data_IF_567628274682
#
_entry.id   IF_567628274682
#
_cell.length_a   1.000
_cell.length_b   1.000
_cell.length_c   1.000
_cell.angle_alpha   90.00
_cell.angle_beta   90.00
_cell.angle_gamma   90.00
#
_symmetry.space_group_name_H-M   'P 1'
#
loop_
_entity.id
_entity.type
_entity.pdbx_description
1 polymer ?
#
# COMPACT_ATOMS: atom_id res chain seq x y z
N UNK A 1 -20.00 -3.91 -6.82
CA UNK A 1 -21.34 -4.73 -6.93
C UNK A 1 -20.91 -5.86 -5.90
N UNK A 2 -21.89 -5.89 -4.66
CA UNK A 2 -21.59 -6.37 -3.36
C UNK A 2 -21.74 -8.28 -4.15
N UNK A 3 -21.05 -9.02 -3.84
CA UNK A 3 -20.99 -10.84 -4.06
C UNK A 3 -21.60 -11.07 -3.04
N UNK A 4 -23.23 -10.91 -3.17
CA UNK A 4 -24.07 -11.86 -2.34
C UNK A 4 -23.83 -12.90 -2.73
N UNK A 5 -23.31 -14.16 -2.01
CA UNK A 5 -23.29 -15.31 -1.88
C UNK A 5 -21.79 -16.32 -1.20
N UNK A 6 -20.59 -15.10 -0.79
CA UNK A 6 -19.65 -15.56 -0.59
C UNK A 6 -19.48 -15.73 1.32
N UNK A 7 -19.31 -17.36 1.66
CA UNK A 7 -18.90 -17.53 2.57
C UNK A 7 -17.52 -16.85 3.18
N UNK A 8 -17.78 -16.12 4.11
CA UNK A 8 -16.50 -15.41 4.99
C UNK A 8 -16.31 -16.03 6.41
N UNK A 9 -15.38 -16.71 6.64
CA UNK A 9 -14.79 -17.69 7.58
C UNK A 9 -14.71 -16.74 9.33
N UNK A 10 -14.47 -17.64 9.69
CA UNK A 10 -14.13 -17.18 11.40
C UNK A 10 -12.31 -17.34 11.17
N UNK A 11 -12.05 -16.64 11.97
CA UNK A 11 -10.40 -16.69 12.17
C UNK A 11 -10.11 -18.15 12.75
N UNK A 12 -10.61 -18.67 13.60
CA UNK A 12 -10.27 -19.73 14.14
C UNK A 12 -10.44 -20.82 13.28
N UNK A 13 -10.65 -20.78 12.43
CA UNK A 13 -10.83 -21.69 11.24
C UNK A 13 -9.24 -21.82 10.44
N UNK A 14 -8.54 -20.91 10.81
CA UNK A 14 -6.83 -20.71 10.09
C UNK A 14 -6.18 -20.97 11.17
N UNK A 15 -5.28 -21.51 10.77
CA UNK A 15 -3.95 -22.23 11.99
C UNK A 15 -3.19 -20.41 12.53
N UNK A 16 -3.84 -19.58 13.12
CA UNK A 16 -3.40 -18.27 13.54
C UNK A 16 -3.53 -18.12 14.57
N UNK A 17 -2.91 -17.22 15.57
CA UNK A 17 -3.05 -16.41 16.45
C UNK A 17 -2.70 -15.20 16.51
N UNK A 18 -3.23 -14.50 17.05
CA UNK A 18 -3.68 -12.70 15.97
C UNK A 18 -3.34 -12.10 17.33
N UNK A 19 -3.06 -10.88 17.35
CA UNK A 19 -2.42 -10.08 18.42
C UNK A 19 -2.25 -8.75 18.01
N UNK A 20 -3.32 -7.88 18.08
CA UNK A 20 -3.34 -6.43 18.22
C UNK A 20 -2.46 -5.80 18.94
N UNK A 21 -1.67 -4.90 18.14
CA UNK A 21 -0.58 -3.96 18.63
C UNK A 21 -1.11 -2.29 18.50
N UNK A 22 -1.89 -2.27 19.37
CA UNK A 22 -2.25 -0.94 19.61
C UNK A 22 -1.37 0.28 19.86
N UNK A 23 -0.93 1.08 19.03
CA UNK A 23 -0.36 2.25 19.62
C UNK A 23 -0.07 3.35 18.87
N UNK A 24 -0.07 4.79 19.32
CA UNK A 24 -0.37 5.96 18.30
C UNK A 24 0.53 6.23 16.96
N UNK A 25 1.75 5.54 17.82
CA UNK A 25 2.76 5.29 16.04
C UNK A 25 2.08 4.30 15.20
N UNK A 26 1.26 3.38 15.44
CA UNK A 26 0.40 2.15 14.37
C UNK A 26 -0.86 2.30 13.89
N UNK A 27 -1.00 3.81 14.20
CA UNK A 27 -2.77 4.34 13.56
C UNK A 27 -1.87 4.16 11.96
N UNK A 28 -3.34 3.83 11.08
CA UNK A 28 -3.76 3.95 9.83
C UNK A 28 -1.92 4.41 8.81
N UNK A 29 -1.85 3.22 9.38
CA UNK A 29 -0.78 2.16 8.89
C UNK A 29 -1.17 1.67 7.29
N UNK A 30 -1.23 2.42 6.41
CA UNK A 30 -1.92 1.45 5.08
C UNK A 30 -0.82 0.91 3.85
N UNK A 31 0.62 0.65 4.11
CA UNK A 31 1.70 -0.22 3.73
C UNK A 31 2.52 -0.28 4.60
N UNK A 32 2.96 -1.60 4.24
CA UNK A 32 4.03 -1.98 4.96
C UNK A 32 5.34 -2.99 4.06
N UNK A 33 6.66 -2.75 4.61
CA UNK A 33 7.98 -3.26 3.96
C UNK A 33 8.46 -4.12 5.17
N UNK A 34 8.53 -5.15 4.85
CA UNK A 34 9.63 -6.05 5.44
C UNK A 34 10.98 -6.64 4.59
N UNK A 35 11.98 -6.28 6.06
CA UNK A 35 13.39 -6.27 6.30
C UNK A 35 13.95 -7.83 6.10
N UNK A 36 13.67 -8.82 5.81
CA UNK A 36 13.73 -10.01 5.63
C UNK A 36 15.66 -9.77 6.18
N UNK A 37 16.45 -9.10 5.94
CA UNK A 37 17.74 -8.97 5.83
C UNK A 37 17.91 -8.38 7.77
N UNK A 38 17.91 -7.62 7.85
CA UNK A 38 17.85 -6.79 8.92
C UNK A 38 16.62 -7.25 9.98
N UNK A 39 15.74 -8.12 9.69
CA UNK A 39 14.88 -8.24 10.79
C UNK A 39 13.82 -7.08 10.93
N UNK A 40 13.76 -6.22 10.45
CA UNK A 40 12.64 -5.08 10.59
C UNK A 40 11.11 -4.74 9.52
N UNK A 41 10.50 -4.54 10.52
CA UNK A 41 9.12 -4.13 9.77
C UNK A 41 9.13 -2.52 9.75
N UNK A 42 8.78 -2.11 8.41
CA UNK A 42 8.46 -0.79 7.96
C UNK A 42 7.33 -0.25 7.67
N UNK A 43 6.65 0.17 8.71
CA UNK A 43 5.07 1.03 8.32
C UNK A 43 5.15 2.32 7.67
N UNK A 44 4.14 2.53 6.65
CA UNK A 44 3.66 4.36 6.62
C UNK A 44 2.36 4.41 7.47
N UNK A 45 2.67 5.10 8.17
CA UNK A 45 1.34 5.59 9.14
C UNK A 45 1.25 7.11 9.59
N UNK A 46 -0.01 7.18 9.59
CA UNK A 46 -0.42 8.42 10.12
C UNK A 46 -1.29 8.59 11.62
N UNK A 47 -2.29 9.57 11.49
CA UNK A 47 -3.39 9.58 12.62
C UNK A 47 -4.51 8.64 12.11
N UNK A 48 -5.21 8.10 12.60
CA UNK A 48 -6.64 7.91 11.78
C UNK A 48 -7.63 9.25 12.16
N UNK A 49 -7.58 10.15 12.51
CA UNK A 49 -8.25 11.02 12.51
C UNK A 49 -8.00 12.25 10.93
N UNK A 50 -6.67 12.14 11.27
CA UNK A 50 -6.20 12.53 9.93
C UNK A 50 -6.49 11.68 8.63
N UNK A 51 -6.83 11.08 8.42
CA UNK A 51 -7.46 9.91 7.25
C UNK A 51 -8.81 10.43 7.08
N UNK A 52 -9.49 10.54 7.75
CA UNK A 52 -10.84 10.86 7.82
C UNK A 52 -10.81 12.20 6.58
N UNK A 53 -9.90 13.35 7.18
CA UNK A 53 -10.10 14.48 6.37
C UNK A 53 -9.00 14.52 5.42
N UNK A 54 -8.01 14.17 5.54
CA UNK A 54 -6.85 14.32 4.03
C UNK A 54 -6.70 12.80 3.88
N UNK A 55 -7.07 12.22 2.58
CA UNK A 55 -6.68 11.03 2.16
C UNK A 55 -7.17 11.15 0.48
N UNK A 56 -6.51 11.59 -0.18
CA UNK A 56 -6.74 11.71 -1.27
C UNK A 56 -6.98 10.48 -2.19
N UNK A 57 -6.11 9.68 -2.09
CA UNK A 57 -6.51 8.26 -1.99
C UNK A 57 -8.02 7.74 -2.39
N UNK A 58 -8.53 7.77 -0.46
CA UNK A 58 -10.02 8.39 -0.28
C UNK A 58 -11.15 9.21 -0.40
N UNK A 59 -11.03 10.03 -1.77
CA UNK A 59 -11.02 11.29 -1.90
C UNK A 59 -11.20 12.04 -0.97
N UNK A 60 -10.57 12.72 0.03
CA UNK A 60 -10.73 13.12 1.27
C UNK A 60 -9.71 14.38 1.10
N UNK A 61 -10.55 15.76 1.13
CA UNK A 61 -9.58 17.01 0.57
C UNK A 61 -9.34 17.82 1.61
N UNK A 62 -9.54 17.97 2.93
CA UNK A 62 -9.95 18.73 3.71
C UNK A 62 -8.41 18.98 4.62
N UNK A 63 -7.70 19.95 3.95
CA UNK A 63 -6.59 20.46 4.38
C UNK A 63 -6.10 20.08 5.70
N UNK A 64 -7.14 20.97 6.15
CA UNK A 64 -7.15 21.69 8.08
C UNK A 64 -7.07 20.58 8.81
N UNK A 65 -7.73 19.05 8.12
CA UNK A 65 -7.89 18.18 9.33
C UNK A 65 -6.34 17.62 9.34
N UNK A 66 -5.64 17.65 8.38
CA UNK A 66 -4.01 17.07 8.63
C UNK A 66 -3.50 17.02 10.07
N UNK A 67 -3.21 15.81 10.48
CA UNK A 67 -2.03 15.72 11.36
C UNK A 67 -0.72 16.20 11.45
N UNK A 68 -0.33 15.97 10.16
CA UNK A 68 1.38 16.51 9.87
C UNK A 68 2.44 15.42 10.70
N UNK A 69 1.88 14.33 11.36
CA UNK A 69 2.81 13.62 12.28
C UNK A 69 2.88 12.17 11.18
N UNK A 70 2.46 11.87 10.29
CA UNK A 70 2.77 10.97 9.41
C UNK A 70 4.03 10.62 9.51
N UNK A 71 4.79 9.39 9.24
CA UNK A 71 6.44 8.97 9.77
C UNK A 71 6.20 6.94 8.96
N UNK A 72 7.23 7.46 9.51
CA UNK A 72 7.81 5.36 9.12
C UNK A 72 7.55 4.76 10.39
N UNK A 73 7.05 4.31 10.91
CA UNK A 73 7.14 3.30 12.36
C UNK A 73 8.02 1.97 11.73
N UNK A 74 9.16 2.11 12.62
CA UNK A 74 9.64 0.57 12.54
C UNK A 74 9.68 -0.41 13.79
N UNK A 75 9.67 -1.50 13.77
CA UNK A 75 9.91 -2.93 14.57
C UNK A 75 10.91 -4.00 14.29
N UNK A 76 11.64 -4.29 15.63
CA UNK A 76 12.42 -4.95 15.40
C UNK A 76 11.79 -6.66 15.42
N UNK A 77 11.11 -6.98 14.49
CA UNK A 77 10.28 -8.46 14.31
C UNK A 77 10.72 -9.41 15.27
N UNK A 78 11.99 -9.49 15.64
CA UNK A 78 12.62 -10.72 16.35
C UNK A 78 12.67 -10.49 17.87
N UNK A 79 12.42 -9.36 18.15
CA UNK A 79 12.54 -8.88 19.77
C UNK A 79 11.63 -7.95 19.96
N UNK A 80 10.26 -8.73 20.82
CA UNK A 80 9.42 -8.17 21.48
C UNK A 80 9.20 -7.28 22.57
N UNK A 81 10.24 -7.09 23.39
CA UNK A 81 10.48 -6.68 24.14
C UNK A 81 9.88 -6.96 24.98
N UNK A 82 9.69 -6.37 26.79
CA UNK A 82 8.88 -6.52 27.63
C UNK A 82 7.63 -5.69 27.46
N UNK A 83 7.43 -5.13 26.70
CA UNK A 83 6.01 -3.88 26.51
C UNK A 83 5.51 -4.68 25.25
N UNK A 84 6.03 -5.80 24.40
CA UNK A 84 5.50 -6.61 23.03
C UNK A 84 5.39 -5.60 22.50
N UNK A 85 6.18 -4.64 21.94
CA UNK A 85 5.96 -3.19 21.01
C UNK A 85 6.86 -3.83 20.01
N UNK A 86 7.79 -4.68 20.44
CA UNK A 86 9.28 -5.03 19.37
C UNK A 86 10.27 -3.64 19.01
N UNK A 87 10.38 -2.79 19.95
CA UNK A 87 10.87 -1.81 20.13
C UNK A 87 10.71 -0.50 19.16
N UNK A 88 9.09 -0.59 18.93
CA UNK A 88 8.52 0.46 18.27
C UNK A 88 8.88 1.86 18.32
N UNK A 89 10.03 2.45 17.30
CA UNK A 89 10.14 3.82 17.18
C UNK A 89 9.74 4.48 15.69
N UNK A 90 9.59 5.50 15.45
CA UNK A 90 9.35 6.37 14.09
C UNK A 90 10.95 6.97 13.51
N UNK A 91 11.51 6.50 12.01
CA UNK A 91 12.25 7.44 11.82
C UNK A 91 11.79 8.62 11.91
N UNK A 92 13.27 9.56 12.00
CA UNK A 92 13.48 10.68 11.69
C UNK A 92 13.51 11.29 10.18
N UNK A 93 13.24 12.51 10.09
CA UNK A 93 13.13 12.76 8.72
C UNK A 93 14.75 14.13 8.75
N UNK A 94 15.68 13.82 7.99
CA UNK A 94 16.59 15.00 7.44
C UNK A 94 16.99 15.32 6.17
N UNK A 95 16.85 16.44 6.30
CA UNK A 95 17.21 17.34 5.16
C UNK A 95 16.09 17.55 4.14
N UNK A 96 14.49 16.75 4.41
CA UNK A 96 13.17 17.58 3.99
C UNK A 96 12.56 18.65 4.96
N UNK A 97 11.99 19.87 4.17
CA UNK A 97 11.52 21.03 4.33
C UNK A 97 10.12 20.82 4.81
N UNK A 98 9.54 20.10 4.99
CA UNK A 98 7.78 19.81 4.44
C UNK A 98 7.50 19.16 5.24
N UNK A 99 5.83 19.24 5.23
CA UNK A 99 5.20 17.03 6.25
C UNK A 99 5.24 16.37 5.22
N UNK A 100 5.13 15.35 6.01
CA UNK A 100 4.62 14.23 5.11
C UNK A 100 3.22 13.76 5.45
N UNK A 101 2.72 13.20 4.16
CA UNK A 101 1.61 12.69 4.41
C UNK A 101 1.26 11.62 3.22
N UNK A 102 1.46 10.46 4.37
CA UNK A 102 2.15 9.22 3.44
C UNK A 102 1.42 8.47 2.60
N UNK A 103 1.45 7.39 2.48
CA UNK A 103 0.37 6.56 1.83
C UNK A 103 0.78 5.19 1.00
N UNK A 104 0.93 4.60 -0.08
CA UNK A 104 1.75 3.14 -0.23
C UNK A 104 3.53 3.61 -0.51
N UNK A 105 4.39 3.16 -0.38
CA UNK A 105 5.78 2.73 -0.71
C UNK A 105 6.50 1.79 -1.11
N UNK A 106 7.92 1.82 -1.17
CA UNK A 106 8.64 0.85 -1.71
C UNK A 106 10.38 1.15 -1.39
N UNK A 107 11.03 0.12 -0.79
CA UNK A 107 12.20 0.16 -0.14
C UNK A 107 12.96 -0.90 -1.01
N UNK A 108 14.27 -0.49 -1.67
CA UNK A 108 15.35 -0.76 -2.09
C UNK A 108 16.80 -1.23 -1.69
N UNK A 109 17.56 -2.20 -0.87
CA UNK A 109 18.76 -1.96 -1.04
C UNK A 109 19.50 -1.37 -1.99
N UNK A 110 19.93 0.00 -2.36
CA UNK A 110 21.04 0.66 -3.14
C UNK A 110 22.24 0.74 -2.53
N UNK A 111 23.34 0.23 -3.37
CA UNK A 111 24.97 0.66 -2.66
C UNK A 111 25.32 -0.07 -0.95
N UNK A 112 24.62 -1.08 -0.79
CA UNK A 112 24.31 -1.16 0.83
C UNK A 112 23.63 -0.61 1.69
N UNK A 113 23.00 0.46 1.74
CA UNK A 113 21.62 1.29 2.34
C UNK A 113 20.02 1.23 1.45
N UNK A 114 19.37 1.01 2.91
CA UNK A 114 18.10 0.96 2.63
C UNK A 114 17.58 2.29 1.93
N UNK A 115 17.53 2.43 0.60
CA UNK A 115 16.42 3.69 -0.31
C UNK A 115 14.92 3.42 0.06
N UNK A 116 14.58 4.44 0.37
CA UNK A 116 13.30 4.56 0.50
C UNK A 116 12.30 5.78 -0.68
N UNK A 117 11.30 4.53 -1.33
CA UNK A 117 10.44 5.81 -2.48
C UNK A 117 8.83 5.97 -1.97
N UNK A 118 8.69 7.10 -1.24
CA UNK A 118 7.43 7.72 -1.00
C UNK A 118 6.47 8.22 -1.23
N UNK A 119 5.14 8.33 -1.05
CA UNK A 119 4.15 8.73 -1.64
C UNK A 119 3.91 9.50 -0.56
N UNK A 120 3.70 11.38 -1.44
CA UNK A 120 3.40 12.12 -0.63
C UNK A 120 2.45 13.10 -0.95
N UNK A 121 1.22 12.90 -0.46
CA UNK A 121 0.05 13.38 -0.52
C UNK A 121 -0.05 15.06 -0.07
N UNK A 122 0.89 15.74 -0.65
CA UNK A 122 0.91 17.24 -0.21
C UNK A 122 -0.47 17.81 -0.58
N UNK A 123 -0.78 18.92 0.44
CA UNK A 123 -1.97 20.08 -0.28
C UNK A 123 -1.22 20.37 -1.22
N UNK A 124 -2.12 20.99 -2.41
CA UNK A 124 -1.59 21.97 -3.27
C UNK A 124 -1.36 23.29 -2.49
N UNK A 125 -0.59 24.26 -3.40
CA UNK A 125 -0.23 25.60 -2.62
C UNK A 125 0.14 26.63 -4.06
N UNK A 126 -0.06 27.67 -3.51
CA UNK A 126 -0.25 28.85 -4.86
C UNK A 126 1.25 28.86 -4.95
N UNK A 127 1.60 29.00 -5.95
CA UNK A 127 3.34 28.86 -6.30
C UNK A 127 4.05 30.45 -5.82
N UNK A 128 3.55 31.18 -6.29
CA UNK A 128 4.00 32.45 -5.57
C UNK A 128 3.57 32.83 -4.00
N UNK A 129 2.32 32.55 -3.53
CA UNK A 129 2.46 33.29 -1.97
C UNK A 129 2.40 31.77 -0.88
N UNK A 130 2.66 30.79 -1.48
CA UNK A 130 2.78 29.68 -0.75
C UNK A 130 1.43 28.67 0.25
N UNK A 131 0.17 29.34 -0.13
CA UNK A 131 -1.05 29.98 0.52
C UNK A 131 -1.63 28.42 -0.24
N UNK A 132 -2.37 27.57 0.54
CA UNK A 132 -3.44 26.29 0.04
C UNK A 132 -4.52 26.73 -0.91
N UNK A 133 -4.36 26.25 -1.76
CA UNK A 133 -5.51 26.14 -2.94
C UNK A 133 -6.26 25.04 -2.15
N UNK A 134 -8.15 25.45 -2.67
CA UNK A 134 -8.86 24.40 -2.95
C UNK A 134 -8.55 22.95 -3.35
N UNK A 135 -8.38 22.32 -2.44
CA UNK A 135 -7.66 20.69 -2.85
C UNK A 135 -9.41 19.87 -3.82
N UNK A 136 -10.31 20.25 -2.87
CA UNK A 136 -11.04 19.93 -4.17
C UNK A 136 -11.71 20.56 -5.35
N UNK A 137 -10.61 21.36 -5.97
CA UNK A 137 -10.62 22.08 -6.90
C UNK A 137 -9.45 22.09 -8.51
N UNK A 138 -8.63 21.36 -7.32
CA UNK A 138 -7.24 21.25 -7.94
C UNK A 138 -6.67 19.69 -7.58
N UNK A 139 -7.00 19.53 -6.58
CA UNK A 139 -6.72 18.16 -6.06
C UNK A 139 -5.27 17.82 -5.19
N UNK A 140 -4.84 17.16 -5.10
CA UNK A 140 -3.43 17.09 -4.14
C UNK A 140 -2.24 17.40 -4.82
N UNK A 141 -0.98 18.09 -4.29
CA UNK A 141 -0.02 18.48 -5.10
C UNK A 141 0.49 16.86 -4.41
N UNK A 142 0.41 15.29 -5.19
CA UNK A 142 0.74 14.07 -4.60
C UNK A 142 2.32 14.25 -5.27
N UNK A 143 3.65 13.79 -4.62
CA UNK A 143 4.84 13.52 -4.54
C UNK A 143 5.34 11.60 -4.48
N UNK A 144 6.55 11.68 -5.54
CA UNK A 144 7.08 10.92 -4.58
C UNK A 144 8.30 10.92 -4.30
N UNK A 145 8.67 11.33 -2.70
CA UNK A 145 9.82 11.01 -1.69
C UNK A 145 10.63 10.45 -1.77
N UNK A 146 12.08 10.64 -2.01
CA UNK A 146 13.26 9.59 -1.92
C UNK A 146 14.01 9.92 -0.60
N UNK A 147 14.69 8.97 -0.22
CA UNK A 147 15.23 9.14 0.93
C UNK A 147 16.03 7.92 1.39
N UNK A 148 17.29 8.42 1.91
CA UNK A 148 17.88 7.34 2.08
C UNK A 148 17.94 7.54 3.50
N UNK A 149 18.23 5.87 4.32
CA UNK A 149 18.28 5.71 5.59
C UNK A 149 19.51 5.41 6.23
N UNK A 150 19.73 6.35 7.31
CA UNK A 150 21.18 6.39 7.73
C UNK A 150 21.20 5.45 9.55
N UNK A 151 21.22 4.39 8.80
CA UNK A 151 21.18 3.55 9.88
C UNK A 151 21.49 3.72 11.56
N UNK A 152 22.66 4.65 11.51
CA UNK A 152 23.83 4.64 13.21
C UNK A 152 22.60 5.76 13.61
N UNK A 153 21.81 7.12 13.29
CA UNK A 153 20.84 8.00 13.18
C UNK A 153 19.63 8.05 13.36
N UNK A 154 19.34 6.81 12.29
CA UNK A 154 17.86 6.19 12.43
C UNK A 154 17.02 7.77 11.82
N UNK A 155 17.73 7.99 10.90
CA UNK A 155 17.01 8.90 10.03
C UNK A 155 16.79 8.82 8.11
N UNK A 156 15.93 9.15 8.11
CA UNK A 156 15.59 9.09 6.76
C UNK A 156 16.34 10.41 6.04
N UNK A 157 17.38 10.51 5.05
CA UNK A 157 17.74 11.93 4.50
C UNK A 157 17.26 11.87 3.24
N UNK A 158 16.38 12.94 2.80
CA UNK A 158 16.17 13.21 1.87
C UNK A 158 17.07 14.01 0.35
N UNK A 159 16.92 12.66 -0.31
CA UNK A 159 17.10 12.81 -1.65
C UNK A 159 16.87 13.55 -2.69
N UNK A 160 15.43 13.35 -3.33
CA UNK A 160 14.97 14.33 -3.88
C UNK A 160 13.34 13.71 -3.97
N UNK A 161 12.63 14.90 -4.47
CA UNK A 161 11.52 14.87 -4.81
C UNK A 161 10.98 14.57 -6.17
N UNK A 162 10.51 13.85 -6.65
CA UNK A 162 10.11 13.59 -7.76
C UNK A 162 8.30 14.34 -8.21
N UNK A 163 8.31 15.58 -8.92
CA UNK A 163 6.51 16.03 -8.77
C UNK A 163 6.74 15.94 -10.67
N UNK A 164 5.22 15.51 -10.75
CA UNK A 164 4.96 15.33 -12.32
C UNK A 164 3.37 15.39 -12.86
N UNK A 165 3.17 15.77 -13.85
CA UNK A 165 1.56 16.01 -13.88
C UNK A 165 1.26 14.49 -14.20
N UNK A 166 1.89 13.32 -14.73
CA UNK A 166 1.96 11.83 -14.50
C UNK A 166 1.49 11.18 -13.51
N UNK A 167 1.80 12.44 -12.39
CA UNK A 167 1.51 11.78 -11.00
C UNK A 167 0.24 12.26 -10.62
N UNK A 168 -0.91 11.47 -11.28
CA UNK A 168 -2.55 11.76 -11.16
C UNK A 168 -2.76 11.96 -9.41
N UNK A 169 -2.94 10.43 -9.23
CA UNK A 169 -3.90 10.18 -8.06
C UNK A 169 -2.85 9.07 -7.36
N UNK A 170 -1.45 9.02 -7.18
CA UNK A 170 -0.92 7.95 -7.26
C UNK A 170 -1.29 7.27 -5.71
N UNK A 171 -1.32 5.57 -5.54
CA UNK A 171 -2.17 5.13 -4.47
C UNK A 171 -0.52 4.06 -4.37
N UNK A 172 0.00 3.28 -4.49
CA UNK A 172 1.15 2.75 -4.33
C UNK A 172 2.04 2.39 -5.75
N UNK A 173 3.49 2.31 -5.19
CA UNK A 173 4.58 2.31 -6.23
C UNK A 173 5.40 0.98 -6.02
N UNK A 174 6.15 0.47 -7.30
CA UNK A 174 7.22 -0.57 -7.07
C UNK A 174 8.48 0.29 -7.88
N UNK A 175 9.26 0.02 -7.00
CA UNK A 175 10.85 0.15 -7.54
C UNK A 175 11.68 -1.48 -8.03
N UNK A 176 12.10 -0.61 -9.66
CA UNK A 176 13.22 -1.81 -10.30
C UNK A 176 14.65 -1.80 -9.03
N UNK A 177 14.53 -3.01 -9.57
CA UNK A 177 15.88 -4.04 -8.44
C UNK A 177 17.29 -2.78 -8.44
N UNK A 178 17.40 -2.20 -9.00
CA UNK A 178 18.46 -1.22 -9.23
C UNK A 178 18.66 0.57 -8.68
N UNK A 179 16.62 0.82 -8.59
CA UNK A 179 16.50 1.74 -7.76
C UNK A 179 16.25 3.05 -8.97
N UNK A 180 16.27 2.68 -10.27
CA UNK A 180 16.08 3.41 -11.56
C UNK A 180 14.90 4.10 -11.70
N UNK A 181 14.20 2.72 -12.10
CA UNK A 181 13.10 2.63 -12.57
C UNK A 181 11.36 2.53 -11.49
N UNK A 182 10.47 3.14 -11.59
CA UNK A 182 9.80 3.39 -10.56
C UNK A 182 7.87 3.45 -11.80
N UNK A 183 7.03 2.10 -11.22
CA UNK A 183 6.03 1.69 -11.89
C UNK A 183 4.98 2.43 -10.42
N UNK A 184 4.02 3.56 -10.30
CA UNK A 184 3.55 4.13 -10.30
C UNK A 184 1.80 3.93 -10.33
N UNK A 185 1.13 3.28 -9.80
CA UNK A 185 -0.35 2.91 -9.92
C UNK A 185 -1.15 4.61 -9.49
N UNK A 186 -1.51 5.08 -10.31
CA UNK A 186 -2.86 6.20 -10.27
C UNK A 186 -3.96 5.26 -9.80
N UNK A 187 -5.03 5.58 -8.95
CA UNK A 187 -6.09 4.81 -8.71
C UNK A 187 -7.19 5.29 -9.47
N UNK A 188 -7.48 6.48 -9.90
CA UNK A 188 -7.98 7.36 -11.04
C UNK A 188 -7.08 8.18 -12.44
N UNK A 189 -8.20 8.24 -13.13
CA UNK A 189 -7.97 8.96 -14.08
C UNK A 189 -7.72 10.62 -14.62
N UNK A 190 -8.00 11.19 -13.18
CA UNK A 190 -7.97 12.75 -13.04
C UNK A 190 -8.21 13.18 -11.09
N UNK A 191 -7.24 13.98 -10.96
CA UNK A 191 -7.32 14.55 -9.35
C UNK A 191 -8.34 14.88 -9.14
N UNK A 192 -9.31 15.46 -9.86
CA UNK A 192 -10.53 15.97 -9.47
C UNK A 192 -11.89 15.76 -10.04
N UNK A 193 -13.09 15.78 -9.80
CA UNK A 193 -13.97 16.06 -11.15
C UNK A 193 -15.45 15.72 -10.37
N UNK A 194 -16.24 15.90 -10.57
CA UNK A 194 -17.89 15.63 -10.78
C UNK A 194 -17.74 13.75 -10.15
N UNK A 195 -17.56 12.95 -11.30
CA UNK A 195 -17.34 11.74 -11.13
C UNK A 195 -16.00 10.82 -10.77
N UNK A 196 -14.85 11.47 -10.14
CA UNK A 196 -14.25 10.57 -9.64
C UNK A 196 -14.40 10.38 -8.39
N UNK A 197 -15.12 10.35 -7.74
CA UNK A 197 -16.00 9.40 -6.48
C UNK A 197 -16.22 8.30 -7.06
N UNK A 198 -17.16 8.55 -8.18
CA UNK A 198 -17.49 7.37 -8.65
C UNK A 198 -16.46 6.05 -8.98
N UNK A 199 -15.37 6.26 -10.00
CA UNK A 199 -14.49 5.67 -10.48
C UNK A 199 -13.85 4.13 -8.83
N UNK A 200 -14.16 5.18 -7.71
CA UNK A 200 -14.47 3.63 -6.95
C UNK A 200 -15.34 2.64 -6.78
N UNK A 201 -16.39 3.15 -8.11
CA UNK A 201 -17.07 1.77 -7.96
C UNK A 201 -17.38 1.56 -9.82
N UNK A 202 -16.62 2.49 -10.50
CA UNK A 202 -17.19 1.67 -11.83
C UNK A 202 -15.83 1.91 -12.32
N UNK A 203 -14.60 1.76 -11.80
CA UNK A 203 -13.35 1.55 -12.27
C UNK A 203 -12.41 2.75 -12.53
N UNK A 204 -11.02 2.65 -12.91
CA UNK A 204 -10.64 4.26 -13.43
C UNK A 204 -8.87 3.58 -13.16
N UNK A 205 -8.15 4.46 -13.29
CA UNK A 205 -6.57 4.56 -13.29
C UNK A 205 -6.15 4.02 -14.76
N UNK A 206 -4.61 4.19 -14.06
CA UNK A 206 -3.34 4.46 -14.76
C UNK A 206 -2.38 3.60 -14.26
N UNK A 207 -1.14 3.57 -15.10
CA UNK A 207 0.16 2.92 -14.70
C UNK A 207 1.48 4.21 -15.17
N UNK A 208 1.79 5.01 -14.15
CA UNK A 208 2.46 5.96 -14.33
C UNK A 208 4.15 5.31 -14.41
N UNK A 209 5.34 5.17 -15.40
CA UNK A 209 6.14 5.03 -15.22
C UNK A 209 7.63 6.22 -15.17
N UNK A 210 8.30 6.25 -14.19
CA UNK A 210 9.07 7.38 -14.00
C UNK A 210 10.81 6.79 -13.69
N UNK A 211 11.35 7.80 -13.71
CA UNK A 211 12.78 7.33 -13.82
C UNK A 211 13.39 8.36 -12.71
N UNK A 212 14.16 7.06 -11.32
CA UNK A 212 14.38 8.03 -10.25
C UNK A 212 15.65 9.13 -10.43
N UNK A 213 16.60 9.35 -11.12
CA UNK A 213 17.54 9.98 -11.48
C UNK A 213 17.39 11.07 -11.96
N UNK A 214 16.59 10.92 -13.27
CA UNK A 214 16.30 12.39 -14.03
C UNK A 214 14.66 13.07 -13.60
N UNK A 215 14.30 12.30 -12.61
CA UNK A 215 12.64 12.99 -12.30
C UNK A 215 11.24 13.03 -13.32
N UNK A 216 12.16 12.72 -14.79
CA UNK A 216 11.18 12.27 -15.83
C UNK A 216 10.11 11.25 -15.50
N UNK A 217 8.70 11.35 -15.69
CA UNK A 217 7.24 10.42 -15.76
C UNK A 217 6.97 10.60 -16.80
N UNK A 218 6.07 9.76 -17.52
CA UNK A 218 4.75 9.68 -18.36
C UNK A 218 3.87 8.28 -17.68
N UNK A 219 2.74 8.77 -18.53
CA UNK A 219 1.58 7.63 -18.20
C UNK A 219 1.92 6.45 -18.97
N UNK A 220 2.08 5.45 -18.57
CA UNK A 220 2.65 3.93 -19.18
C UNK A 220 1.91 3.26 -19.67
N UNK A 221 0.52 3.59 -19.05
CA UNK A 221 -0.71 2.38 -19.58
C UNK A 221 -2.02 3.25 -18.73
N UNK A 222 -3.18 3.49 -19.63
CA UNK A 222 -4.20 3.96 -19.19
C UNK A 222 -5.70 3.75 -19.46
N UNK A 223 -5.34 2.08 -20.09
CA UNK A 223 -6.95 1.22 -20.19
C UNK A 223 -6.47 -0.03 -19.40
N UNK A 224 -7.66 -0.44 -19.02
CA UNK A 224 -8.44 -1.37 -18.83
C UNK A 224 -8.01 -1.48 -16.92
N UNK A 225 -7.79 -0.13 -16.78
CA UNK A 225 -7.90 -0.41 -15.17
C UNK A 225 -9.42 -0.10 -14.51
N UNK A 226 -9.19 -0.96 -13.28
CA UNK A 226 -10.26 -0.56 -12.85
C UNK A 226 -10.01 0.01 -10.95
N UNK A 227 -9.81 1.12 -10.59
CA UNK A 227 -9.10 1.31 -9.50
C UNK A 227 -7.83 0.95 -9.24
N UNK A 228 -6.43 1.07 -9.54
CA UNK A 228 -5.51 0.53 -9.71
C UNK A 228 -4.88 0.94 -8.31
N UNK A 229 -4.09 -0.23 -7.28
CA UNK A 229 -4.33 -0.07 -6.11
C UNK A 229 -2.93 -0.64 -5.71
N UNK A 230 -2.68 -1.65 -5.14
CA UNK A 230 -1.44 -2.23 -4.75
C UNK A 230 -0.69 -2.72 -6.01
N UNK A 231 0.56 -2.58 -5.82
CA UNK A 231 1.87 -3.18 -6.79
C UNK A 231 2.85 -3.88 -6.48
N UNK A 232 3.64 -4.71 -7.01
CA UNK A 232 5.09 -5.00 -6.76
C UNK A 232 5.53 -5.03 -8.11
N UNK A 233 6.75 -5.75 -7.92
CA UNK A 233 8.12 -5.83 -9.15
C UNK A 233 8.56 -7.22 -8.66
N UNK A 234 8.26 -8.11 -9.64
CA UNK A 234 9.47 -9.29 -9.20
C UNK A 234 9.69 -9.82 -11.21
N UNK A 235 10.92 -9.74 -10.73
CA UNK A 235 11.94 -9.97 -12.05
C UNK A 235 11.48 -9.59 -13.65
N UNK A 236 11.47 -8.11 -13.33
CA UNK A 236 11.01 -7.33 -14.71
C UNK A 236 9.33 -7.41 -14.83
N UNK A 237 8.94 -8.09 -13.94
CA UNK A 237 7.05 -7.67 -13.99
C UNK A 237 7.15 -6.95 -12.82
N UNK A 238 5.44 -6.06 -13.36
CA UNK A 238 4.77 -5.85 -12.36
C UNK A 238 3.17 -6.46 -11.81
N UNK A 239 2.88 -6.19 -10.88
CA UNK A 239 1.33 -6.92 -10.43
C UNK A 239 0.90 -6.06 -10.02
N UNK A 240 -0.46 -5.71 -10.52
CA UNK A 240 -1.33 -4.30 -9.78
C UNK A 240 -2.46 -5.22 -9.65
N UNK A 241 -2.70 -4.59 -8.35
CA UNK A 241 -4.25 -4.86 -7.80
C UNK A 241 -4.93 -3.91 -8.37
N UNK A 242 -6.54 -4.58 -8.70
CA UNK A 242 -7.29 -3.61 -9.50
C UNK A 242 -8.37 -4.02 -8.37
N UNK A 243 -8.93 -2.85 -7.44
CA UNK A 243 -9.95 -3.02 -6.38
C UNK A 243 -11.53 -3.52 -6.57
N UNK A 244 -11.54 -2.80 -7.58
CA UNK A 244 -13.17 -2.94 -7.62
C UNK A 244 -13.33 -4.17 -8.56
N UNK A 245 -12.48 -4.78 -9.17
CA UNK A 245 -12.45 -6.13 -10.08
C UNK A 245 -12.31 -7.71 -9.82
N UNK A 246 -11.31 -7.40 -8.60
CA UNK A 246 -10.70 -8.17 -8.23
C UNK A 246 -9.69 -8.82 -8.56
N UNK A 247 -8.85 -8.22 -9.88
CA UNK A 247 -8.28 -8.64 -10.94
C UNK A 247 -6.80 -8.12 -10.47
N UNK A 248 -5.97 -9.46 -10.42
CA UNK A 248 -4.22 -8.73 -10.21
C UNK A 248 -3.79 -8.36 -12.24
N UNK A 249 -3.53 -7.87 -12.40
CA UNK A 249 -3.08 -8.15 -14.44
C UNK A 249 -1.09 -7.69 -13.72
N UNK A 250 -0.96 -8.54 -14.96
CA UNK A 250 0.75 -8.39 -14.72
C UNK A 250 1.09 -7.63 -15.73
N UNK A 251 2.17 -6.86 -15.71
CA UNK A 251 2.84 -6.00 -16.61
C UNK A 251 4.35 -5.85 -16.90
N UNK A 252 4.35 -5.70 -18.28
CA UNK A 252 6.33 -5.91 -18.60
C UNK A 252 6.36 -4.43 -18.85
N UNK A 253 7.40 -4.04 -18.98
CA UNK A 253 8.00 -2.53 -19.35
C UNK A 253 8.80 -2.97 -20.79
N UNK A 254 7.93 -2.28 -21.64
CA UNK A 254 8.79 -2.75 -23.12
C UNK A 254 9.28 -1.00 -23.89
N UNK A 255 10.18 -0.82 -24.05
CA UNK A 255 10.56 0.53 -24.22
C UNK A 255 10.30 1.57 -23.00
N UNK A 256 9.03 2.36 -23.68
CA UNK A 256 8.60 3.67 -22.62
C UNK A 256 6.92 2.86 -22.38
N UNK A 257 6.33 2.18 -22.26
CA UNK A 257 4.95 1.36 -22.20
C UNK A 257 4.89 -0.11 -21.36
N UNK A 258 4.18 -0.02 -20.36
CA UNK A 258 3.86 -1.18 -19.90
C UNK A 258 2.66 -1.75 -20.21
N UNK A 259 3.14 -2.99 -20.95
CA UNK A 259 2.12 -3.83 -21.59
C UNK A 259 1.48 -4.87 -20.77
N UNK A 260 0.56 -4.97 -20.65
CA UNK A 260 -0.38 -6.30 -20.01
C UNK A 260 -0.05 -7.68 -20.76
N UNK A 261 0.38 -7.98 -19.86
CA UNK A 261 0.71 -9.78 -20.53
C UNK A 261 0.02 -10.93 -20.03
N UNK A 262 -0.64 -10.80 -18.62
CA UNK A 262 -1.26 -11.81 -17.78
C UNK A 262 -2.51 -11.64 -17.16
N UNK A 263 -3.40 -11.89 -16.39
CA UNK A 263 -4.58 -11.20 -15.43
C UNK A 263 -4.20 -12.74 -14.66
N UNK A 264 -4.85 -12.48 -13.39
CA UNK A 264 -4.91 -13.59 -11.86
C UNK A 264 -6.84 -12.88 -11.56
N UNK A 265 -7.60 -13.84 -11.46
CA UNK A 265 -8.91 -13.62 -11.31
C UNK A 265 -8.79 -13.78 -9.49
N UNK A 266 -8.66 -13.55 -9.03
CA UNK A 266 -8.63 -13.59 -7.24
C UNK A 266 -10.23 -13.80 -6.77
N UNK A 267 -11.23 -13.32 -7.32
CA UNK A 267 -12.64 -13.02 -7.44
C UNK A 267 -13.05 -11.83 -5.77
N UNK A 268 -12.11 -11.55 -5.17
CA UNK A 268 -11.93 -10.73 -3.97
C UNK A 268 -11.68 -8.94 -4.12
N UNK A 269 -12.20 -8.28 -4.41
CA UNK A 269 -12.13 -7.19 -4.19
C UNK A 269 -10.64 -6.27 -3.54
N UNK A 270 -9.97 -5.51 -3.82
CA UNK A 270 -7.84 -6.05 -3.60
C UNK A 270 -7.96 -4.97 -2.71
N UNK A 271 -6.97 -4.59 -1.84
CA UNK A 271 -5.82 -3.21 -1.57
C UNK A 271 -4.78 -3.49 -2.39
N UNK A 272 -3.73 -3.35 -1.15
CA UNK A 272 -2.28 -3.63 -0.99
C UNK A 272 -1.84 -4.87 -1.34
N UNK A 273 -0.67 -5.05 -2.77
CA UNK A 273 -0.02 -6.69 -2.80
C UNK A 273 1.45 -6.88 -1.95
N UNK A 274 2.00 -8.01 -1.87
CA UNK A 274 2.80 -8.03 -1.27
C UNK A 274 3.80 -9.51 -1.74
N UNK A 275 5.38 -9.60 -2.12
CA UNK A 275 5.83 -10.50 -2.14
C UNK A 275 6.61 -11.10 -0.90
N UNK A 276 6.40 -12.34 -0.76
CA UNK A 276 6.78 -13.15 0.56
C UNK A 276 8.83 -13.84 0.19
N UNK A 277 9.17 -13.77 1.18
CA UNK A 277 10.51 -14.55 0.63
C UNK A 277 10.54 -15.81 -0.05
N UNK A 278 9.66 -16.35 -0.65
CA UNK A 278 9.28 -17.53 -1.33
C UNK A 278 9.04 -17.29 -2.53
N UNK A 279 8.42 -16.36 -2.72
CA UNK A 279 8.11 -15.61 -3.92
C UNK A 279 6.53 -16.15 -4.21
N UNK A 280 5.72 -15.92 -3.12
CA UNK A 280 4.44 -15.88 -3.20
C UNK A 280 3.33 -14.42 -3.06
N UNK A 281 2.62 -14.32 -4.12
CA UNK A 281 1.72 -12.95 -4.13
C UNK A 281 1.13 -12.90 -2.70
N UNK A 282 0.63 -12.27 -2.02
CA UNK A 282 -0.26 -11.90 -1.19
C UNK A 282 -1.12 -10.56 -1.29
N UNK A 283 -2.01 -10.95 -1.45
CA UNK A 283 -3.43 -9.54 -1.75
C UNK A 283 -3.93 -9.57 -0.74
N UNK A 284 -3.86 -8.34 0.27
CA UNK A 284 -4.83 -7.86 1.01
C UNK A 284 -6.66 -7.54 0.10
N UNK A 285 -7.10 -8.61 0.90
CA UNK A 285 -8.80 -8.83 0.16
C UNK A 285 -9.77 -8.49 0.94
N UNK A 286 -10.55 -7.49 0.22
CA UNK A 286 -11.85 -6.98 0.77
C UNK A 286 -13.18 -8.00 1.09
N UNK A 287 -13.16 -8.70 1.56
CA UNK A 287 -14.49 -9.70 1.43
C UNK A 287 -16.02 -9.38 1.70
N UNK A 288 -16.15 -8.02 2.23
CA UNK A 288 -17.22 -7.23 2.44
C UNK A 288 -17.11 -5.85 2.44
N UNK A 289 -17.10 -5.29 0.64
CA UNK A 289 -16.93 -3.68 0.68
C UNK A 289 -18.03 -2.90 1.54
N UNK A 290 -18.86 -2.85 1.87
CA UNK A 290 -19.79 -2.23 2.79
C UNK A 290 -19.14 -2.20 4.00
N UNK A 291 -19.04 -3.42 4.84
CA UNK A 291 -18.27 -3.14 6.66
C UNK A 291 -17.07 -2.53 6.13
N UNK A 292 -16.16 -2.90 4.61
CA UNK A 292 -14.96 -1.86 4.31
C UNK A 292 -14.95 0.02 4.30
N UNK A 293 -16.44 -0.08 3.63
CA UNK A 293 -16.47 1.16 3.97
C UNK A 293 -17.21 2.22 4.95
N UNK A 294 -17.71 1.07 5.90
CA UNK A 294 -18.27 1.89 7.34
C UNK A 294 -17.12 1.94 8.16
N UNK A 295 -15.99 0.99 8.06
CA UNK A 295 -14.76 1.06 9.11
C UNK A 295 -14.08 2.68 8.17
N UNK A 296 -14.13 2.79 7.21
CA UNK A 296 -13.30 4.09 6.74
C UNK A 296 -14.33 5.00 7.41
N UNK A 297 -15.16 5.19 7.53
CA UNK A 297 -16.72 6.16 8.27
C UNK A 297 -16.07 6.40 9.43
N UNK A 298 -16.07 5.19 10.21
CA UNK A 298 -16.39 5.38 12.03
C UNK A 298 -15.06 4.22 12.43
N UNK A 299 -13.42 4.45 11.90
CA UNK A 299 -12.65 3.72 12.61
C UNK A 299 -12.44 3.18 13.53
N UNK A 300 -13.24 4.66 14.75
CA UNK A 300 -12.80 4.34 16.03
C UNK A 300 -13.91 3.05 16.58
N UNK A 301 -15.01 3.24 15.92
CA UNK A 301 -15.88 2.28 16.55
C UNK A 301 -16.40 0.63 15.61
N UNK A 302 -15.70 0.82 14.42
CA UNK A 302 -16.00 -0.06 13.65
C UNK A 302 -14.62 -0.59 12.78
N UNK A 303 -14.94 -1.85 13.03
CA UNK A 303 -13.60 -2.77 12.54
C UNK A 303 -14.18 -3.62 11.04
N UNK A 304 -13.93 -3.84 10.17
CA UNK A 304 -14.14 -4.52 8.93
C UNK A 304 -14.00 -5.87 8.86
N UNK A 305 -14.52 -6.73 8.34
CA UNK A 305 -14.12 -8.49 8.29
C UNK A 305 -12.61 -8.03 7.11
N UNK A 306 -11.83 -8.86 7.40
CA UNK A 306 -10.65 -8.68 6.44
C UNK A 306 -10.14 -10.44 6.20
N UNK A 307 -9.60 -10.27 4.67
CA UNK A 307 -8.88 -11.96 4.13
C UNK A 307 -7.71 -10.97 3.55
N UNK A 308 -6.71 -11.99 3.71
CA UNK A 308 -5.41 -12.47 3.42
C UNK A 308 -5.90 -13.19 2.10
N UNK A 309 -4.93 -12.85 0.55
CA UNK A 309 -5.19 -14.36 0.13
C UNK A 309 -3.98 -14.66 -0.01
N UNK A 310 -3.23 -15.96 -0.67
CA UNK A 310 -2.04 -16.19 -1.35
C UNK A 310 -2.36 -16.63 -2.84
N UNK A 311 -1.61 -16.35 -3.60
CA UNK A 311 -1.22 -16.54 -4.68
C UNK A 311 -0.32 -17.21 -5.38
N UNK A 312 -0.26 -18.50 -5.20
CA UNK A 312 0.61 -19.39 -5.31
C UNK A 312 0.92 -19.56 -7.03
N UNK A 313 2.33 -20.23 -7.60
CA UNK A 313 2.47 -20.69 -8.79
C UNK A 313 2.76 -19.78 -9.89
N UNK A 314 2.52 -18.29 -9.68
CA UNK A 314 2.65 -17.37 -10.96
C UNK A 314 3.71 -17.43 -11.49
N UNK A 315 4.52 -17.97 -11.32
CA UNK A 315 5.56 -18.30 -12.46
C UNK A 315 6.03 -19.47 -13.21
N UNK A 316 4.86 -20.34 -12.68
CA UNK A 316 4.05 -21.58 -13.51
C UNK A 316 3.63 -20.88 -14.80
N UNK A 317 2.30 -20.29 -13.99
CA UNK A 317 1.38 -19.77 -14.80
C UNK A 317 1.67 -18.65 -15.88
N UNK A 318 2.79 -17.58 -15.82
CA UNK A 318 3.43 -16.90 -16.98
C UNK A 318 3.96 -17.52 -17.99
N UNK A 319 4.98 -18.79 -17.91
CA UNK A 319 4.96 -19.37 -18.68
C UNK A 319 4.40 -20.52 -20.04
N UNK A 320 3.16 -21.03 -18.61
CA UNK A 320 2.23 -22.12 -19.29
C UNK A 320 0.77 -21.00 -20.56
N UNK A 321 0.76 -20.04 -19.74
CA UNK A 321 -0.44 -19.15 -20.05
C UNK A 321 -2.16 -19.89 -19.85
N UNK A 322 -1.69 -20.95 -19.34
CA UNK A 322 -2.75 -21.86 -18.92
C UNK A 322 -3.77 -21.24 -18.57
N UNK A 323 -3.98 -20.38 -17.34
CA UNK A 323 -4.84 -19.83 -16.52
C UNK A 323 -5.22 -20.73 -15.35
N UNK A 324 -4.42 -22.31 -15.31
CA UNK A 324 -4.60 -23.19 -13.94
C UNK A 324 -3.46 -23.52 -13.57
N UNK A 325 -2.51 -22.74 -13.67
CA UNK A 325 -1.14 -22.97 -12.67
C UNK A 325 -1.07 -22.20 -11.73
N UNK A 326 -2.16 -21.11 -11.07
CA UNK A 326 -2.39 -20.72 -10.17
C UNK A 326 -3.39 -20.85 -9.38
N UNK A 327 -2.79 -21.41 -7.91
CA UNK A 327 -3.97 -21.23 -7.33
C UNK A 327 -3.86 -19.98 -6.29
N UNK A 328 -4.91 -19.61 -5.64
CA UNK A 328 -5.48 -18.46 -5.20
C UNK A 328 -6.49 -19.72 -3.82
N UNK A 329 -5.56 -19.25 -2.37
CA UNK A 329 -6.61 -19.86 -1.28
C UNK A 329 -6.41 -18.39 -0.26
N UNK A 330 -7.08 -18.59 0.71
CA UNK A 330 -7.63 -18.10 1.71
C UNK A 330 -6.19 -18.19 2.63
N UNK A 331 -4.88 -17.25 2.95
CA UNK A 331 -3.84 -17.48 4.04
C UNK A 331 -4.31 -17.29 5.47
N UNK A 332 -5.52 -16.28 5.53
CA UNK A 332 -6.01 -16.11 6.79
C UNK A 332 -7.68 -15.23 6.00
N UNK A 333 -8.60 -15.62 7.45
CA UNK A 333 -9.77 -14.59 6.63
C UNK A 333 -10.30 -14.67 8.37
N UNK A 334 -10.76 -13.08 8.71
CA UNK A 334 -11.44 -12.73 9.86
C UNK A 334 -12.78 -12.29 9.75
N UNK A 335 -14.01 -13.07 9.47
CA UNK A 335 -14.91 -12.73 9.23
C UNK A 335 -15.66 -12.27 10.35
N UNK A 336 -15.22 -12.01 11.85
CA UNK A 336 -15.76 -11.68 12.98
C UNK A 336 -15.00 -10.07 13.37
N UNK A 337 -14.14 -9.74 12.47
CA UNK A 337 -13.78 -8.71 12.54
C UNK A 337 -12.60 -8.94 14.25
N UNK A 338 -12.42 -10.00 14.50
CA UNK A 338 -11.89 -10.16 15.91
C UNK A 338 -10.08 -9.44 16.24
N UNK A 339 -9.76 -9.61 15.08
CA UNK A 339 -8.62 -9.30 15.32
C UNK A 339 -7.58 -8.61 14.10
N UNK A 340 -7.73 -8.82 12.83
CA UNK A 340 -7.25 -8.03 11.56
C UNK A 340 -7.87 -6.58 11.51
N UNK A 341 -6.88 -5.78 11.24
CA UNK A 341 -7.35 -4.55 11.00
C UNK A 341 -7.95 -3.61 10.05
N UNK A 342 -8.78 -4.28 9.62
CA UNK A 342 -9.84 -3.60 8.26
C UNK A 342 -8.88 -3.91 6.99
N UNK A 343 -7.81 -4.69 6.83
CA UNK A 343 -7.10 -4.73 6.76
C UNK A 343 -6.61 -4.11 5.19
N UNK A 344 -5.65 -3.24 4.59
CA UNK A 344 -5.06 -2.74 3.35
C UNK A 344 -4.06 -3.45 2.99
N UNK A 345 -3.15 -4.09 3.98
CA UNK A 345 -1.59 -4.89 3.44
C UNK A 345 -1.77 -6.02 4.49
N UNK A 346 -1.08 -6.46 3.57
CA UNK A 346 -0.46 -7.68 4.61
C UNK A 346 0.94 -8.47 3.95
N UNK A 347 1.81 -8.28 5.02
CA UNK A 347 3.36 -9.28 4.54
C UNK A 347 3.67 -10.55 5.52
N UNK A 348 4.39 -11.42 4.74
CA UNK A 348 4.71 -12.61 5.68
C UNK A 348 6.20 -12.59 5.52
N UNK A 349 6.35 -12.65 7.24
CA UNK A 349 7.68 -13.45 7.75
C UNK A 349 7.61 -14.87 7.37
N UNK A 350 8.14 -15.42 6.14
CA UNK A 350 8.18 -16.84 6.14
C UNK A 350 9.43 -17.64 7.16
N UNK A 351 9.96 -16.81 7.86
CA UNK A 351 11.15 -17.47 8.63
C UNK A 351 10.52 -17.77 9.75
N UNK A 352 9.79 -16.69 10.51
CA UNK A 352 9.45 -17.33 11.75
C UNK A 352 7.85 -17.10 11.97
N UNK A 353 7.17 -17.47 10.46
CA UNK A 353 6.23 -17.68 10.34
C UNK A 353 4.72 -16.80 10.86
N UNK A 354 5.13 -15.60 10.35
CA UNK A 354 4.31 -14.15 11.04
C UNK A 354 3.89 -13.44 10.05
N UNK A 355 2.63 -13.23 10.09
CA UNK A 355 1.84 -12.54 9.20
C UNK A 355 1.80 -10.80 10.05
N UNK A 356 2.12 -10.16 9.17
CA UNK A 356 1.96 -8.79 9.93
C UNK A 356 0.61 -7.70 8.69
N UNK A 357 -0.03 -7.23 9.64
CA UNK A 357 -1.49 -6.03 8.90
C UNK A 357 -1.69 -4.78 9.22
N UNK A 358 -1.54 -4.20 8.14
CA UNK A 358 -1.97 -3.02 8.31
C UNK A 358 -2.97 -2.64 7.76
N UNK A 359 -4.13 -1.28 7.94
CA UNK A 359 -5.01 -0.36 7.81
C UNK A 359 -4.95 0.80 7.76
N UNK A 360 -5.48 1.23 6.58
CA UNK A 360 -5.36 3.04 6.10
C UNK A 360 -6.50 3.54 6.89
N UNK A 361 -7.33 2.99 7.84
CA UNK A 361 -7.45 3.89 9.05
C UNK A 361 -7.72 3.03 10.28
N UNK A 362 -6.97 2.04 10.45
CA UNK A 362 -7.21 1.20 11.56
C UNK A 362 -6.40 2.25 12.95
N UNK A 363 -7.41 2.01 13.62
CA UNK A 363 -6.26 2.30 15.34
C UNK A 363 -5.21 1.33 15.97
N UNK A 364 -4.83 0.12 15.33
CA UNK A 364 -4.01 -0.35 15.54
C UNK A 364 -3.47 -1.50 13.95
N UNK A 365 -2.27 -2.41 14.31
CA UNK A 365 -2.27 -2.94 13.08
C UNK A 365 -1.98 -4.64 14.13
N UNK A 366 -1.95 -5.60 13.22
CA UNK A 366 -2.04 -6.60 13.85
C UNK A 366 -0.79 -7.70 13.25
N UNK A 367 -0.63 -8.61 14.23
CA UNK A 367 0.59 -9.79 14.21
C UNK A 367 0.28 -10.74 13.96
N UNK A 368 -0.18 -12.01 13.42
CA UNK A 368 -0.52 -13.55 13.65
C UNK A 368 0.69 -13.87 13.17
N UNK A 369 0.88 -14.70 14.30
CA UNK A 369 1.73 -16.32 14.44
C UNK A 369 0.88 -17.48 13.91
N UNK A 370 2.14 -18.34 13.13
CA UNK A 370 1.36 -19.58 12.69
C UNK A 370 1.32 -20.67 13.74
N UNK A 371 0.46 -21.49 13.92
CA UNK A 371 0.46 -22.93 15.08
C UNK A 371 1.40 -23.91 14.20
N UNK A 372 2.86 -23.91 14.76
CA UNK A 372 3.71 -25.30 14.57
C UNK A 372 3.66 -26.34 14.50
#
# INVERSE_FOLDING_TARGET
>A
MALTGREIQSIDEFPWTCTRLQHPLLEGCEDLWLDDQERKLYAACSAVDSRQGWSPGGSKFNVSARSQTDHIAVLNIDQPGSDGLYGLHKLKVGGYLGDLDLHGFDVRRIEGRLRFWLINHRPPVHPTTGEFLDAWVVGANSTIEIFDLNDASETLEHVKTIANDAIISPNNLAVDKDGLGIVITNDRNAKVGTFVELEMLIGGGSLTYCRSDTGKCHVAANKGFSFANGIVEDNGMYYVAHSVTGIVTVHKLVGDQLIQVDKINTGYPLDSLSLDADGNLLAAAIPNSIAFMKSIEDPHSFVAPATVLAINGIAAQLRTRSGKDCEVSKLVEDGDAKWLPSSTVAVRDVKSHRLFLGGVCSPFITICEQHV
#
